data_IF_086761175837
#
_entry.id   IF_086761175837
#
_cell.length_a   1.000
_cell.length_b   1.000
_cell.length_c   1.000
_cell.angle_alpha   90.00
_cell.angle_beta   90.00
_cell.angle_gamma   90.00
#
_symmetry.space_group_name_H-M   'P 1'
#
loop_
_entity.id
_entity.type
_entity.pdbx_description
1 polymer ?
#
# COMPACT_ATOMS: atom_id res chain seq x y z
N UNK A 1 -5.51 -0.08 -20.35
CA UNK A 1 -4.75 -0.66 -19.33
C UNK A 1 -5.46 0.10 -17.90
N UNK A 2 -5.50 -0.56 -17.12
CA UNK A 2 -7.02 -0.82 -15.92
C UNK A 2 -6.41 -0.22 -14.77
N UNK A 3 -6.07 0.94 -14.44
CA UNK A 3 -6.31 1.17 -12.85
C UNK A 3 -7.39 1.17 -12.11
N UNK A 4 -7.71 0.12 -11.36
CA UNK A 4 -8.85 -0.49 -10.83
C UNK A 4 -9.49 0.08 -9.24
N UNK A 5 -10.35 0.15 -9.10
CA UNK A 5 -11.10 0.32 -7.95
C UNK A 5 -11.60 -0.93 -7.27
N UNK A 6 -11.13 -0.96 -5.84
CA UNK A 6 -11.47 -2.45 -5.15
C UNK A 6 -12.85 -1.83 -4.41
N UNK A 7 -13.68 -2.95 -4.74
CA UNK A 7 -15.08 -3.60 -4.65
C UNK A 7 -14.90 -4.33 -3.45
N UNK A 8 -16.77 -5.02 -3.08
CA UNK A 8 -16.41 -5.68 -2.16
C UNK A 8 -16.63 -6.86 -2.71
N UNK A 9 -16.94 -6.93 -4.15
CA UNK A 9 -16.82 -8.24 -4.69
C UNK A 9 -15.42 -8.61 -5.12
N UNK A 10 -15.04 -7.86 -5.42
CA UNK A 10 -13.54 -8.37 -5.63
C UNK A 10 -13.18 -8.72 -3.80
N UNK A 11 -13.47 -8.18 -2.91
CA UNK A 11 -13.24 -8.75 -1.24
C UNK A 11 -13.79 -10.27 -1.31
N UNK A 12 -14.91 -10.96 -1.62
CA UNK A 12 -15.34 -11.84 -1.66
C UNK A 12 -14.46 -12.78 -2.73
N UNK A 13 -13.64 -12.11 -3.28
CA UNK A 13 -12.92 -13.71 -4.32
C UNK A 13 -12.12 -14.29 -2.77
N UNK A 14 -11.54 -13.38 -2.20
CA UNK A 14 -10.61 -14.10 -1.40
C UNK A 14 -11.30 -14.36 0.28
N UNK A 15 -12.03 -13.80 0.72
CA UNK A 15 -13.20 -14.18 1.87
C UNK A 15 -14.65 -14.44 0.97
N UNK A 16 -15.48 -16.10 1.73
CA UNK A 16 -16.16 -16.47 1.37
C UNK A 16 -17.79 -15.17 1.95
N UNK A 17 -18.46 -15.12 1.34
CA UNK A 17 -19.53 -14.53 1.63
C UNK A 17 -20.50 -14.53 3.57
N UNK A 18 -20.19 -15.50 3.78
CA UNK A 18 -20.69 -16.23 5.30
C UNK A 18 -19.13 -15.78 6.20
N UNK A 19 -18.18 -15.98 5.61
CA UNK A 19 -16.73 -15.26 6.61
C UNK A 19 -16.96 -14.15 7.04
N UNK A 20 -17.41 -12.90 5.48
CA UNK A 20 -17.35 -11.57 5.76
C UNK A 20 -18.54 -11.28 6.32
N UNK A 21 -19.44 -11.85 6.11
CA UNK A 21 -20.85 -11.38 7.21
C UNK A 21 -20.63 -11.94 8.81
N UNK A 22 -19.93 -12.67 9.18
CA UNK A 22 -19.48 -13.30 10.07
C UNK A 22 -19.03 -12.13 10.89
N UNK A 23 -18.16 -11.65 10.31
CA UNK A 23 -16.65 -10.72 10.67
C UNK A 23 -18.31 -9.06 10.74
N UNK A 24 -18.41 -8.88 9.83
CA UNK A 24 -19.28 -7.64 9.74
C UNK A 24 -20.43 -7.79 11.43
N UNK A 25 -21.32 -8.93 11.30
CA UNK A 25 -21.85 -8.74 12.69
C UNK A 25 -21.39 -8.72 14.22
N UNK A 26 -19.62 -8.98 14.02
CA UNK A 26 -19.06 -8.65 15.45
C UNK A 26 -19.01 -7.40 15.50
N UNK A 27 -18.19 -6.60 14.33
CA UNK A 27 -17.93 -5.41 14.25
C UNK A 27 -19.45 -4.54 15.15
N UNK A 28 -20.82 -4.75 14.39
CA UNK A 28 -21.92 -4.35 14.20
C UNK A 28 -22.25 -4.69 15.45
N UNK A 29 -21.98 -5.65 16.06
CA UNK A 29 -22.58 -6.18 18.04
C UNK A 29 -21.66 -5.25 18.94
N UNK A 30 -20.36 -4.44 18.60
CA UNK A 30 -19.62 -3.59 19.03
C UNK A 30 -20.01 -2.45 19.18
N UNK A 31 -21.43 -2.11 18.39
CA UNK A 31 -21.53 -0.82 17.92
C UNK A 31 -20.79 -0.01 17.08
N UNK A 32 -19.82 -0.71 16.42
CA UNK A 32 -18.55 0.04 15.63
C UNK A 32 -19.31 0.47 13.89
N UNK A 33 -19.17 0.75 13.13
CA UNK A 33 -19.20 1.20 12.10
C UNK A 33 -18.94 0.07 10.89
N UNK A 34 -19.88 -0.74 10.27
CA UNK A 34 -19.00 -1.64 8.50
C UNK A 34 -17.41 -0.90 8.62
N UNK A 35 -16.45 -1.92 8.61
CA UNK A 35 -15.26 -2.18 9.12
C UNK A 35 -14.51 -2.13 7.27
N UNK A 36 -15.11 -2.83 6.39
CA UNK A 36 -14.85 -3.29 5.10
C UNK A 36 -14.44 -1.91 4.42
N UNK A 37 -15.58 -0.86 3.94
CA UNK A 37 -15.14 0.12 3.42
C UNK A 37 -13.89 0.91 3.97
N UNK A 38 -13.86 1.15 5.32
CA UNK A 38 -12.68 1.95 5.73
C UNK A 38 -11.63 1.21 5.24
N UNK A 39 -11.37 0.19 5.46
CA UNK A 39 -10.10 -1.07 5.51
C UNK A 39 -10.01 -0.85 4.21
N UNK A 40 -10.79 -1.10 3.07
CA UNK A 40 -10.71 -1.23 1.57
C UNK A 40 -9.60 0.06 0.83
N UNK A 41 -10.31 1.52 1.63
CA UNK A 41 -9.96 2.51 1.81
C UNK A 41 -7.94 2.85 2.11
N UNK A 42 -7.96 2.60 3.44
CA UNK A 42 -6.87 2.17 4.23
C UNK A 42 -5.88 1.21 3.08
N UNK A 43 -6.03 0.33 2.81
CA UNK A 43 -5.33 -0.44 1.93
C UNK A 43 -4.80 0.27 0.20
N UNK A 44 -6.16 1.00 -0.42
CA UNK A 44 -5.71 1.53 -1.17
C UNK A 44 -4.44 2.86 -1.32
N UNK A 45 -4.77 3.43 0.19
CA UNK A 45 -4.07 4.40 0.34
C UNK A 45 -2.09 3.85 0.81
N UNK A 46 -2.44 2.54 0.98
CA UNK A 46 -1.13 2.12 1.26
C UNK A 46 -0.28 1.24 0.28
N UNK A 47 -1.25 0.56 -0.84
CA UNK A 47 -0.70 0.71 -2.11
C UNK A 47 -0.23 1.67 -2.45
N UNK A 48 -0.84 3.11 -2.65
CA UNK A 48 -0.64 3.78 -3.90
C UNK A 48 0.68 4.81 -3.03
N UNK A 49 1.19 4.55 -1.72
CA UNK A 49 2.27 5.24 -0.67
C UNK A 49 3.12 4.32 -1.48
N UNK A 50 3.24 2.76 -1.38
CA UNK A 50 4.61 2.17 -2.01
C UNK A 50 4.27 2.58 -3.65
N UNK A 51 3.70 2.64 -4.39
CA UNK A 51 3.59 2.88 -5.98
C UNK A 51 4.60 4.27 -6.04
N UNK A 52 3.95 5.01 -4.91
CA UNK A 52 4.57 6.37 -5.19
C UNK A 52 6.07 6.78 -4.54
N UNK A 53 6.55 5.48 -3.83
CA UNK A 53 7.69 5.30 -3.39
C UNK A 53 8.49 5.29 -4.53
N UNK A 54 8.16 4.60 -5.62
CA UNK A 54 9.66 4.44 -6.90
C UNK A 54 8.81 5.98 -7.76
N UNK A 55 9.97 6.35 -7.70
CA UNK A 55 10.35 7.98 -8.81
C UNK A 55 9.67 7.87 -9.94
N UNK A 56 10.09 6.82 -10.80
CA UNK A 56 9.62 6.40 -12.14
C UNK A 56 8.28 6.75 -12.39
N UNK A 57 7.43 5.85 -11.23
CA UNK A 57 5.84 5.42 -11.13
C UNK A 57 5.11 6.44 -11.46
N UNK A 58 4.02 7.00 -12.06
CA UNK A 58 3.10 7.95 -12.10
C UNK A 58 1.83 7.53 -11.61
N UNK A 59 0.92 8.08 -10.10
CA UNK A 59 -0.39 7.34 -9.60
C UNK A 59 -1.82 8.17 -10.54
N UNK A 60 -2.07 6.92 -10.57
CA UNK A 60 -3.60 7.12 -11.53
C UNK A 60 -4.35 7.92 -10.23
N UNK A 61 -5.49 8.19 -11.08
CA UNK A 61 -7.08 8.64 -9.89
C UNK A 61 -7.15 8.29 -8.61
N UNK A 62 -7.60 9.38 -7.87
CA UNK A 62 -7.46 8.68 -6.06
C UNK A 62 -8.54 7.65 -5.76
N UNK A 63 -8.61 6.57 -4.99
CA UNK A 63 -9.20 5.68 -4.79
C UNK A 63 -8.48 4.41 -5.90
N UNK A 64 -7.82 4.47 -6.54
CA UNK A 64 -7.38 3.65 -7.66
C UNK A 64 -6.23 2.53 -7.87
N UNK A 65 -6.41 1.78 -7.74
CA UNK A 65 -4.57 0.83 -7.35
C UNK A 65 -4.07 0.54 -9.25
N UNK A 66 -2.59 0.04 -9.88
CA UNK A 66 -2.81 -0.81 -10.70
C UNK A 66 -3.16 -2.24 -10.69
N UNK A 67 -3.88 -2.92 -11.56
CA UNK A 67 -4.40 -3.75 -11.71
C UNK A 67 -3.72 -5.20 -10.99
N UNK A 68 -2.58 -5.13 -11.73
CA UNK A 68 -1.12 -6.21 -11.24
C UNK A 68 -1.14 -6.35 -9.46
N UNK A 69 -1.74 -4.86 -8.61
CA UNK A 69 -1.56 -5.21 -7.14
C UNK A 69 -3.11 -5.11 -6.49
N UNK A 70 -3.96 -5.50 -7.72
CA UNK A 70 -5.30 -6.04 -6.98
C UNK A 70 -4.86 -7.25 -6.46
N UNK A 71 -4.99 -8.40 -6.61
CA UNK A 71 -4.22 -9.77 -5.96
C UNK A 71 -3.92 -9.80 -3.99
N UNK A 72 -2.62 -8.86 -4.27
CA UNK A 72 -1.56 -8.36 -3.41
C UNK A 72 -2.69 -7.52 -2.62
N UNK A 73 -3.57 -6.44 -2.81
CA UNK A 73 -4.04 -5.64 -1.52
C UNK A 73 -5.52 -6.74 -1.20
N UNK A 74 -6.20 -7.26 -2.11
CA UNK A 74 -6.61 -8.37 -1.40
C UNK A 74 -6.53 -9.52 -0.26
N UNK A 75 -4.75 -9.74 -0.61
CA UNK A 75 -4.91 -10.96 0.81
C UNK A 75 -4.15 -9.72 1.65
N UNK A 76 -3.87 -8.43 1.79
CA UNK A 76 -3.91 -7.31 2.80
C UNK A 76 -5.28 -7.36 3.33
N UNK A 77 -6.33 -7.01 2.91
CA UNK A 77 -7.67 -6.90 3.22
C UNK A 77 -8.37 -8.24 3.59
N UNK A 78 -7.79 -9.31 3.28
CA UNK A 78 -8.03 -10.79 4.11
C UNK A 78 -7.42 -10.83 5.93
N UNK A 79 -6.29 -10.31 5.93
CA UNK A 79 -5.91 -10.40 6.95
C UNK A 79 -6.52 -9.47 8.29
N UNK A 80 -6.57 -7.65 7.79
CA UNK A 80 -7.14 -6.60 8.17
C UNK A 80 -8.56 -6.35 8.65
N UNK A 81 -9.34 -6.96 8.06
CA UNK A 81 -10.59 -7.28 7.68
C UNK A 81 -10.90 -8.42 9.41
N UNK A 82 -10.41 -9.87 9.62
CA UNK A 82 -10.64 -10.41 11.11
C UNK A 82 -9.86 -9.58 12.25
N UNK A 83 -8.53 -9.03 11.76
CA UNK A 83 -7.57 -8.57 13.26
C UNK A 83 -8.87 -6.97 13.61
N UNK A 84 -9.54 -6.41 12.85
CA UNK A 84 -10.44 -5.65 13.60
C UNK A 84 -11.45 -5.91 14.41
N UNK A 85 -11.74 -7.37 14.33
CA UNK A 85 -13.08 -7.74 14.62
C UNK A 85 -12.29 -8.78 15.96
N UNK A 86 -10.98 -8.56 16.50
CA UNK A 86 -9.84 -9.35 17.61
C UNK A 86 -9.98 -10.63 17.22
N UNK A 87 -9.94 -11.43 15.51
CA UNK A 87 -10.27 -12.75 15.19
C UNK A 87 -8.50 -13.11 14.50
N UNK A 88 -7.93 -13.99 14.69
CA UNK A 88 -6.53 -14.67 14.43
C UNK A 88 -6.79 -14.88 12.64
N UNK A 89 -6.66 -14.32 11.72
CA UNK A 89 -6.46 -14.46 10.48
C UNK A 89 -5.51 -15.93 10.49
N UNK A 90 -5.87 -17.06 9.71
CA UNK A 90 -5.01 -18.30 9.51
C UNK A 90 -3.90 -18.26 8.70
N UNK A 91 -3.29 -18.90 9.26
CA UNK A 91 -1.56 -18.82 8.88
C UNK A 91 -1.10 -18.83 6.84
N UNK A 92 -2.01 -19.02 6.66
CA UNK A 92 -1.72 -18.94 4.56
C UNK A 92 -2.21 -17.36 4.49
N UNK A 93 -3.21 -17.17 5.11
CA UNK A 93 -3.69 -15.67 5.28
C UNK A 93 -2.48 -14.42 5.80
N UNK A 94 -1.47 -15.13 6.70
CA UNK A 94 -0.79 -14.62 7.44
C UNK A 94 0.68 -14.64 6.08
N UNK A 95 0.98 -15.12 5.69
CA UNK A 95 1.71 -15.61 4.59
C UNK A 95 1.80 -15.16 3.40
N UNK A 96 0.73 -14.99 3.37
CA UNK A 96 0.13 -14.29 1.66
C UNK A 96 -0.01 -12.90 1.95
N UNK A 97 -0.28 -12.12 2.94
CA UNK A 97 0.08 -10.59 3.18
C UNK A 97 1.26 -10.86 3.28
N UNK A 98 2.14 -11.49 3.81
CA UNK A 98 3.82 -11.29 4.12
C UNK A 98 4.48 -11.35 2.78
N UNK A 99 4.08 -12.00 2.02
CA UNK A 99 4.08 -11.91 0.36
C UNK A 99 3.66 -11.12 -0.48
N UNK A 100 2.95 -10.37 0.04
CA UNK A 100 2.13 -9.14 -0.70
C UNK A 100 2.83 -7.63 -0.65
N UNK A 101 3.17 -7.51 1.38
CA UNK A 101 3.89 -6.51 1.51
C UNK A 101 5.23 -6.59 1.01
N UNK A 102 6.16 -7.52 0.55
CA UNK A 102 7.44 -7.47 0.07
C UNK A 102 7.13 -7.55 -1.49
N UNK A 103 6.02 -7.77 -1.87
CA UNK A 103 5.77 -7.05 -3.50
C UNK A 103 5.62 -5.92 -3.38
N UNK A 104 4.91 -5.58 -2.97
CA UNK A 104 5.16 -4.07 -2.84
C UNK A 104 6.25 -3.21 -2.42
N UNK A 105 7.41 -3.64 -1.41
CA UNK A 105 8.68 -3.44 -0.92
C UNK A 105 9.01 -3.03 -2.11
N UNK A 106 9.43 -4.10 -3.34
CA UNK A 106 9.65 -4.18 -4.71
C UNK A 106 8.84 -2.94 -5.66
N UNK A 107 7.93 -2.51 -5.33
CA UNK A 107 7.24 -2.00 -6.69
C UNK A 107 8.33 -0.43 -5.68
N UNK A 108 8.38 0.13 -4.41
CA UNK A 108 8.62 0.65 -3.98
C UNK A 108 10.26 1.15 -4.70
N UNK A 109 11.10 0.45 -4.33
CA UNK A 109 12.10 -0.37 -5.03
C UNK A 109 12.43 -0.10 -6.75
N UNK A 110 11.25 0.24 -7.48
CA UNK A 110 11.34 0.19 -8.35
C UNK A 110 11.74 -0.93 -9.50
N UNK A 111 12.35 -1.98 -8.59
CA UNK A 111 12.26 -3.37 -9.43
C UNK A 111 11.01 -4.28 -9.54
N UNK A 112 9.64 -3.97 -9.33
CA UNK A 112 8.71 -4.46 -10.14
C UNK A 112 7.72 -3.53 -11.24
N UNK A 113 7.71 -3.99 -11.99
CA UNK A 113 7.14 -2.76 -12.81
C UNK A 113 5.71 -3.15 -13.30
N UNK A 114 4.88 -2.01 -13.16
CA UNK A 114 3.20 -1.71 -13.01
C UNK A 114 2.77 -0.88 -14.08
N UNK A 115 1.42 -0.99 -14.72
CA UNK A 115 0.88 -0.56 -15.51
C UNK A 115 0.79 1.42 -15.28
N UNK A 116 0.78 2.08 -16.19
CA UNK A 116 0.63 3.14 -16.11
C UNK A 116 -0.62 3.79 -16.14
N UNK A 117 -0.76 4.38 -15.48
CA UNK A 117 -2.45 4.95 -15.25
C UNK A 117 -2.68 5.69 -17.07
N UNK A 118 -3.99 5.43 -17.10
CA UNK A 118 -4.75 6.23 -18.07
C UNK A 118 -4.58 8.25 -18.59
N UNK A 119 -5.42 8.25 -16.48
CA UNK A 119 -4.73 9.98 -16.22
C UNK A 119 -4.01 9.95 -15.17
N UNK A 120 -3.11 10.60 -15.29
CA UNK A 120 -2.36 11.00 -14.05
C UNK A 120 -3.12 11.52 -12.69
N UNK A 121 -3.18 11.11 -11.53
CA UNK A 121 -3.53 12.01 -10.69
C UNK A 121 -2.70 13.52 -10.78
N UNK A 122 -3.56 14.04 -10.01
CA UNK A 122 -2.70 16.03 -9.82
C UNK A 122 -2.29 15.55 -8.46
N UNK A 123 -2.64 14.31 -7.68
CA UNK A 123 -1.46 14.27 -6.45
C UNK A 123 -0.15 13.90 -6.62
N UNK A 124 0.38 15.19 -5.97
CA UNK A 124 2.17 14.64 -5.85
C UNK A 124 2.60 13.88 -4.63
N UNK A 125 3.13 12.64 -4.83
CA UNK A 125 3.75 12.32 -3.99
C UNK A 125 4.63 13.40 -3.09
N UNK A 126 4.80 14.12 -2.20
CA UNK A 126 6.28 14.63 -2.32
C UNK A 126 6.79 14.04 -1.04
N UNK A 127 7.38 12.74 -1.10
CA UNK A 127 8.48 12.41 -0.51
C UNK A 127 9.98 13.18 -0.73
N UNK A 128 9.64 14.59 -0.23
CA UNK A 128 10.58 15.14 -0.07
C UNK A 128 12.09 14.90 0.71
N UNK A 129 13.07 13.49 0.00
CA UNK A 129 14.13 13.08 0.81
C UNK A 129 15.08 14.73 0.88
N UNK A 130 15.52 15.19 1.99
CA UNK A 130 16.53 15.96 2.52
C UNK A 130 17.75 15.74 1.46
N UNK A 131 18.11 15.89 0.33
CA UNK A 131 18.95 15.94 -0.79
C UNK A 131 20.02 16.41 0.01
N UNK A 132 21.15 16.35 0.46
CA UNK A 132 22.65 16.79 1.26
C UNK A 132 22.96 17.14 -0.16
N UNK A 133 23.02 18.08 -0.87
CA UNK A 133 23.87 18.24 -2.14
C UNK A 133 25.11 18.37 -1.03
N UNK A 134 26.47 17.94 -1.65
CA UNK A 134 27.60 18.11 -1.56
C UNK A 134 28.04 18.90 -0.43
N UNK A 135 28.80 18.58 1.13
CA UNK A 135 29.41 19.74 1.71
C UNK A 135 30.85 20.22 0.33
N UNK A 136 30.92 21.33 0.48
CA UNK A 136 32.51 21.57 -0.07
C UNK A 136 32.87 21.77 1.52
N UNK A 137 33.69 20.74 1.33
CA UNK A 137 35.49 20.67 2.23
C UNK A 137 35.47 22.07 2.31
N UNK A 138 35.80 22.67 3.40
CA UNK A 138 36.02 24.32 3.14
C UNK A 138 37.85 24.08 3.71
N UNK A 139 37.97 22.67 4.34
CA UNK A 139 39.36 22.44 4.82
C UNK A 139 39.77 21.01 3.63
N UNK A 140 40.86 21.05 2.86
CA UNK A 140 41.81 20.33 2.38
C UNK A 140 43.09 19.84 3.69
N UNK A 141 43.61 18.74 3.51
CA UNK A 141 44.90 18.96 3.79
C UNK A 141 45.95 19.36 3.37
N UNK A 142 45.65 20.33 2.56
CA UNK A 142 46.67 21.22 1.98
C UNK A 142 46.32 22.82 2.09
N UNK A 143 45.50 23.01 3.27
CA UNK A 143 45.10 24.46 3.53
C UNK A 143 45.53 24.20 5.05
N UNK A 144 46.27 23.61 5.83
CA UNK A 144 46.78 23.26 6.93
C UNK A 144 48.29 24.14 6.84
N UNK A 145 47.93 25.47 6.91
CA UNK A 145 49.29 26.22 7.23
C UNK A 145 49.94 25.54 9.03
N UNK A 146 50.51 25.16 9.15
CA UNK A 146 51.16 24.37 10.36
C UNK A 146 51.61 25.94 11.49
N UNK A 147 51.04 25.85 12.66
CA UNK A 147 51.91 26.61 13.56
C UNK A 147 53.20 26.40 14.02
#
# INVERSE_FOLDING_TARGET
MAWVTITEADVLTVLSGPELAAYRSVALAGGQADPVAPIIGQVVDLVRGYVGGCKSNQLGEAGTIPAKLLQPALDIIAVRIPRRVRKDPTQARQDAHDQAIALLEKVSDCDFDIEEPVTPSAEETAAGTPRISGGKRKFSRELQDGI
#
